data_IF_158219079170
#
_entry.id   IF_158219079170
#
_cell.length_a   1.000
_cell.length_b   1.000
_cell.length_c   1.000
_cell.angle_alpha   90.00
_cell.angle_beta   90.00
_cell.angle_gamma   90.00
#
_symmetry.space_group_name_H-M   'P 1'
#
loop_
_entity.id
_entity.type
_entity.pdbx_description
1 polymer ?
#
# COMPACT_ATOMS: atom_id res chain seq x y z
N UNK A 1 42.02 38.69 46.91
CA UNK A 1 42.48 38.67 46.24
C UNK A 1 42.87 36.65 46.25
N UNK A 2 42.09 36.60 45.62
CA UNK A 2 41.87 35.11 45.72
C UNK A 2 42.04 34.34 44.42
N UNK A 3 43.10 33.14 43.92
CA UNK A 3 43.23 32.71 42.37
C UNK A 3 43.28 31.78 43.28
N UNK A 4 42.59 30.36 43.19
CA UNK A 4 42.68 28.70 43.38
C UNK A 4 42.68 28.34 41.93
N UNK A 5 43.99 27.57 41.29
CA UNK A 5 44.22 27.11 40.37
C UNK A 5 43.64 25.74 40.85
N UNK A 6 42.43 25.17 40.41
CA UNK A 6 42.77 23.65 39.94
C UNK A 6 41.64 23.34 39.11
N UNK A 7 42.17 21.93 38.36
CA UNK A 7 41.03 21.12 37.90
C UNK A 7 40.48 21.37 35.97
N UNK A 8 42.15 20.29 35.74
CA UNK A 8 41.74 19.97 34.11
C UNK A 8 40.91 18.53 34.31
N UNK A 9 39.99 18.76 34.00
CA UNK A 9 39.16 17.05 33.56
C UNK A 9 38.22 17.53 32.18
N UNK A 10 38.44 17.29 31.48
CA UNK A 10 38.34 16.13 30.64
C UNK A 10 36.35 16.35 30.69
N UNK A 11 35.79 16.86 29.50
CA UNK A 11 34.76 16.89 28.82
C UNK A 11 34.43 16.94 27.50
N UNK A 12 34.85 15.43 27.01
CA UNK A 12 34.59 15.29 25.80
C UNK A 12 33.96 15.88 24.61
N UNK A 13 33.65 16.86 23.54
CA UNK A 13 32.93 16.48 22.91
C UNK A 13 32.85 15.38 21.85
N UNK A 14 31.82 14.52 22.48
CA UNK A 14 31.03 13.92 21.75
C UNK A 14 30.24 14.77 21.00
N UNK A 15 30.69 15.10 19.50
CA UNK A 15 30.06 15.45 18.67
C UNK A 15 29.45 14.48 17.67
N UNK A 16 28.46 14.68 18.18
CA UNK A 16 27.44 13.59 17.02
C UNK A 16 27.13 13.31 16.01
N UNK A 17 28.16 13.11 15.16
CA UNK A 17 28.77 12.75 14.18
C UNK A 17 26.93 12.14 13.39
N UNK A 18 26.08 13.00 12.87
CA UNK A 18 24.95 12.10 12.66
C UNK A 18 25.53 12.79 11.29
N UNK A 19 25.67 11.76 10.60
CA UNK A 19 26.28 11.31 9.15
C UNK A 19 24.82 11.35 8.37
N UNK A 20 24.17 12.68 8.31
CA UNK A 20 22.52 12.30 7.73
C UNK A 20 23.20 12.02 5.75
N UNK A 21 23.19 11.07 6.05
CA UNK A 21 23.57 10.65 4.54
C UNK A 21 22.43 11.32 3.63
N UNK A 22 22.48 12.49 3.16
CA UNK A 22 21.61 13.29 2.53
C UNK A 22 20.94 12.29 1.30
N UNK A 23 19.79 11.13 1.53
CA UNK A 23 19.04 10.41 0.57
C UNK A 23 18.79 11.38 -0.07
N UNK A 24 18.81 11.01 -1.91
CA UNK A 24 17.99 11.58 -3.07
C UNK A 24 16.99 11.43 -2.91
N UNK A 25 16.05 12.42 -2.83
CA UNK A 25 15.30 12.81 -3.15
C UNK A 25 14.23 11.97 -3.76
N UNK A 26 14.49 11.34 -4.98
CA UNK A 26 13.42 10.72 -6.01
C UNK A 26 14.08 9.42 -4.91
N UNK A 27 15.06 8.43 -4.46
CA UNK A 27 14.70 7.79 -3.43
C UNK A 27 14.24 8.05 -2.47
N UNK A 28 13.64 8.74 -1.88
CA UNK A 28 12.40 8.93 -0.37
C UNK A 28 11.52 8.88 -1.26
N UNK A 29 11.23 9.58 -2.35
CA UNK A 29 9.76 9.44 -2.84
C UNK A 29 9.86 8.05 -3.70
N UNK A 30 10.72 7.37 -4.35
CA UNK A 30 10.18 5.90 -4.57
C UNK A 30 10.31 5.09 -3.40
N UNK A 31 10.94 5.32 -2.38
CA UNK A 31 10.51 4.64 -1.56
C UNK A 31 8.99 4.75 -0.58
N UNK A 32 8.80 5.71 -0.19
CA UNK A 32 7.16 6.84 -0.33
C UNK A 32 5.94 5.84 -1.22
N UNK A 33 6.51 5.50 -2.88
CA UNK A 33 5.54 5.29 -3.47
C UNK A 33 4.90 6.31 -4.16
N UNK A 34 5.69 7.80 -4.06
CA UNK A 34 4.80 9.12 -4.20
C UNK A 34 5.72 9.78 -5.63
N UNK A 35 6.77 8.97 -5.92
CA UNK A 35 7.22 9.09 -7.70
C UNK A 35 6.27 9.29 -8.83
N UNK A 36 5.07 8.22 -8.63
CA UNK A 36 4.09 8.79 -9.85
C UNK A 36 2.60 7.73 -8.73
N UNK A 37 2.17 8.71 -8.54
CA UNK A 37 0.81 8.13 -7.74
C UNK A 37 -0.10 8.94 -8.16
N UNK A 38 -1.31 8.98 -7.93
CA UNK A 38 -2.57 9.03 -8.60
C UNK A 38 -3.84 8.86 -7.72
N UNK A 39 -4.97 9.60 -7.51
CA UNK A 39 -6.40 9.03 -7.03
C UNK A 39 -7.01 9.84 -7.63
N UNK A 40 -8.53 9.89 -7.50
CA UNK A 40 -9.87 10.37 -7.67
C UNK A 40 -10.41 11.17 -5.97
N UNK A 41 -10.53 12.89 -6.20
CA UNK A 41 -11.44 13.04 -5.03
C UNK A 41 -12.56 13.74 -5.82
N UNK A 42 -13.60 14.33 -4.73
CA UNK A 42 -14.55 14.93 -5.27
C UNK A 42 -14.85 16.55 -4.57
N UNK A 43 -14.85 17.40 -4.84
CA UNK A 43 -15.92 18.50 -4.13
C UNK A 43 -17.41 19.00 -4.92
N UNK A 44 -18.16 18.58 -4.36
CA UNK A 44 -19.78 18.63 -4.30
C UNK A 44 -20.04 17.40 -5.53
N UNK A 45 -20.06 18.34 -6.79
CA UNK A 45 -20.29 17.26 -8.38
C UNK A 45 -19.35 17.83 -9.24
N UNK A 46 -18.28 18.21 -8.61
CA UNK A 46 -16.93 18.00 -9.82
C UNK A 46 -15.96 16.99 -9.19
N UNK A 47 -15.55 16.12 -9.98
CA UNK A 47 -14.31 15.00 -9.91
C UNK A 47 -12.75 16.11 -10.20
N UNK A 48 -11.77 15.82 -9.52
CA UNK A 48 -10.60 15.97 -9.67
C UNK A 48 -9.65 14.49 -9.25
N UNK A 49 -8.35 14.77 -10.10
CA UNK A 49 -7.65 13.93 -10.26
C UNK A 49 -6.32 14.33 -9.61
N UNK A 50 -6.01 13.95 -8.47
CA UNK A 50 -4.72 14.48 -7.60
C UNK A 50 -3.83 13.58 -8.25
N UNK A 51 -2.46 13.90 -8.84
CA UNK A 51 -1.22 13.55 -8.80
C UNK A 51 -0.15 13.66 -8.38
N UNK A 52 0.87 12.76 -8.36
CA UNK A 52 2.16 12.86 -8.34
C UNK A 52 2.99 12.73 -9.09
N UNK A 53 4.01 13.14 -9.38
CA UNK A 53 5.60 12.99 -10.35
C UNK A 53 6.98 13.78 -9.77
N UNK A 54 7.83 12.61 -10.20
CA UNK A 54 8.90 13.68 -10.53
C UNK A 54 9.36 13.83 -11.80
N UNK A 55 10.05 15.30 -11.49
CA UNK A 55 10.53 15.44 -13.04
C UNK A 55 12.35 15.83 -12.99
N UNK A 56 12.98 15.26 -13.57
CA UNK A 56 14.34 15.27 -13.58
C UNK A 56 15.16 14.44 -12.75
N UNK A 57 14.22 13.72 -11.88
CA UNK A 57 14.99 13.36 -10.42
C UNK A 57 15.24 14.41 -9.48
N UNK A 58 15.10 15.30 -9.52
CA UNK A 58 15.51 16.57 -8.12
C UNK A 58 13.95 17.30 -8.21
N UNK A 59 12.99 17.17 -8.82
CA UNK A 59 11.87 18.21 -8.47
C UNK A 59 10.84 17.03 -8.31
N UNK A 60 9.77 17.39 -7.11
CA UNK A 60 8.46 16.81 -6.87
C UNK A 60 7.30 17.70 -7.27
N UNK A 61 6.33 17.02 -7.85
CA UNK A 61 5.44 17.93 -8.34
C UNK A 61 3.87 17.13 -7.68
N UNK A 62 3.75 18.12 -6.86
CA UNK A 62 2.04 17.79 -6.69
C UNK A 62 0.71 18.36 -7.37
N UNK A 63 -0.18 17.87 -8.49
CA UNK A 63 -0.77 18.31 -9.15
C UNK A 63 -2.17 17.29 -8.83
N UNK A 64 -3.22 18.24 -9.61
CA UNK A 64 -4.51 18.57 -9.54
C UNK A 64 -5.02 18.89 -10.82
N UNK A 65 -6.13 17.79 -11.37
CA UNK A 65 -6.78 18.34 -12.49
C UNK A 65 -8.20 18.13 -12.34
N UNK A 66 -9.36 18.93 -13.08
CA UNK A 66 -10.52 18.52 -13.33
C UNK A 66 -10.72 17.92 -14.89
N UNK A 67 -9.93 17.87 -15.51
CA UNK A 67 -9.46 17.62 -16.98
C UNK A 67 -9.66 18.37 -18.11
N UNK A 68 -9.86 20.02 -17.41
CA UNK A 68 -9.69 20.95 -17.99
C UNK A 68 -8.84 21.90 -18.45
N UNK A 69 -8.15 22.13 -16.42
CA UNK A 69 -7.40 22.96 -15.76
C UNK A 69 -6.77 22.02 -15.10
N UNK A 70 -5.18 22.69 -15.04
CA UNK A 70 -4.31 21.84 -14.22
C UNK A 70 -3.51 22.80 -13.18
N UNK A 71 -3.72 21.89 -12.23
CA UNK A 71 -2.55 23.34 -11.08
C UNK A 71 -1.94 22.38 -10.00
N UNK A 72 -0.47 22.88 -10.15
CA UNK A 72 0.51 22.45 -9.27
C UNK A 72 1.30 23.40 -8.79
N UNK A 73 2.31 22.55 -7.89
CA UNK A 73 2.99 22.80 -7.10
C UNK A 73 4.19 22.15 -7.34
N UNK A 74 5.31 22.82 -7.08
CA UNK A 74 6.62 21.98 -7.85
C UNK A 74 7.68 22.27 -6.04
N UNK A 75 7.96 21.26 -5.88
CA UNK A 75 9.10 21.21 -4.34
C UNK A 75 10.73 20.85 -4.84
N UNK A 76 11.84 21.35 -4.87
CA UNK A 76 12.80 20.62 -5.14
C UNK A 76 13.22 20.19 -3.50
N UNK A 77 14.24 19.59 -2.97
CA UNK A 77 14.67 19.30 -1.66
C UNK A 77 14.51 20.50 -0.42
N UNK A 78 14.90 21.37 -0.64
CA UNK A 78 14.78 22.45 0.28
C UNK A 78 13.14 22.74 0.10
N UNK A 79 12.73 23.09 -0.67
CA UNK A 79 11.08 23.48 -1.05
C UNK A 79 10.13 22.47 0.22
N UNK A 80 10.40 21.01 -0.20
CA UNK A 80 10.18 20.05 0.48
C UNK A 80 10.59 20.42 2.00
N UNK A 81 11.58 20.26 2.33
CA UNK A 81 12.17 20.21 4.15
C UNK A 81 10.99 21.72 4.56
N UNK A 82 10.86 23.09 3.81
CA UNK A 82 9.76 24.05 4.13
C UNK A 82 8.72 23.89 4.03
N UNK A 83 8.43 22.83 3.26
CA UNK A 83 6.71 22.44 3.29
C UNK A 83 6.37 21.80 4.94
N UNK A 84 7.37 20.38 5.28
CA UNK A 84 7.22 19.94 5.86
C UNK A 84 7.23 20.73 7.38
N UNK A 85 8.38 21.85 7.86
CA UNK A 85 8.30 22.70 8.43
C UNK A 85 6.77 23.62 9.06
N UNK A 86 6.55 24.00 7.68
CA UNK A 86 4.98 24.60 7.87
C UNK A 86 3.69 23.97 8.05
N UNK A 87 4.06 22.25 7.74
CA UNK A 87 2.94 21.44 8.32
C UNK A 87 3.30 21.23 9.87
N UNK A 88 4.49 21.34 10.44
CA UNK A 88 4.36 20.96 11.44
C UNK A 88 4.74 19.32 11.84
N UNK A 89 5.39 18.95 10.63
CA UNK A 89 5.57 17.57 10.82
C UNK A 89 6.89 17.19 11.14
N UNK A 90 7.61 16.31 12.18
CA UNK A 90 8.69 15.96 12.65
C UNK A 90 9.78 15.52 11.69
N UNK A 91 9.61 14.67 10.72
CA UNK A 91 10.48 14.54 9.45
C UNK A 91 9.92 14.21 8.06
N UNK A 92 10.99 14.35 7.16
CA UNK A 92 10.37 14.16 6.12
C UNK A 92 9.45 12.72 5.79
N UNK A 93 10.16 11.47 6.05
CA UNK A 93 9.50 10.81 6.14
C UNK A 93 7.95 10.38 6.52
N UNK A 94 8.03 11.05 7.97
CA UNK A 94 6.44 11.15 8.14
C UNK A 94 5.68 12.17 7.33
N UNK A 95 6.18 13.04 6.62
CA UNK A 95 5.79 13.90 5.69
C UNK A 95 4.95 13.23 4.74
N UNK A 96 5.83 12.92 3.77
CA UNK A 96 5.54 11.90 3.08
C UNK A 96 4.86 10.33 3.07
N UNK A 97 4.85 10.00 4.45
CA UNK A 97 3.95 8.53 4.62
C UNK A 97 2.38 9.57 4.64
N UNK A 98 2.17 10.39 5.28
CA UNK A 98 0.82 11.10 5.63
C UNK A 98 0.46 11.26 3.28
N UNK A 99 1.13 11.93 2.74
CA UNK A 99 0.47 11.65 1.57
C UNK A 99 0.51 10.71 0.90
N UNK A 100 1.17 9.26 0.63
CA UNK A 100 1.01 8.32 0.62
C UNK A 100 -0.05 7.47 1.10
N UNK A 101 -0.63 7.63 2.94
CA UNK A 101 -1.67 7.38 2.99
C UNK A 101 -3.11 8.28 2.79
N UNK A 102 -3.20 9.29 2.10
CA UNK A 102 -4.16 10.03 1.91
C UNK A 102 -4.31 9.36 0.27
N UNK A 103 -3.15 9.30 -0.56
CA UNK A 103 -3.80 9.20 -1.44
C UNK A 103 -4.09 7.29 -2.00
N UNK A 104 -3.63 6.61 -1.05
CA UNK A 104 -4.32 5.65 -1.03
C UNK A 104 -5.51 4.58 -0.34
N UNK A 105 -5.78 5.93 0.13
CA UNK A 105 -7.16 6.22 1.10
C UNK A 105 -8.51 6.76 0.02
N UNK A 106 -8.31 7.80 -0.44
CA UNK A 106 -8.46 8.52 -1.51
C UNK A 106 -8.93 9.48 -0.06
N UNK A 107 -8.32 10.29 0.82
CA UNK A 107 -8.56 11.11 1.94
C UNK A 107 -7.58 12.27 1.21
N UNK A 108 -8.15 13.33 0.25
CA UNK A 108 -7.62 14.28 -0.13
C UNK A 108 -8.97 15.49 -0.15
N UNK A 109 -9.20 16.35 0.07
CA UNK A 109 -9.65 17.86 0.12
C UNK A 109 -9.52 18.79 -0.85
N UNK A 110 -10.44 19.16 -1.56
CA UNK A 110 -9.98 20.19 -2.43
C UNK A 110 -11.15 21.48 -2.31
N UNK A 111 -10.45 22.37 -2.18
CA UNK A 111 -11.12 23.90 -2.33
C UNK A 111 -10.36 24.73 -3.27
N UNK A 112 -11.08 25.09 -4.07
CA UNK A 112 -10.72 26.07 -5.05
C UNK A 112 -11.41 27.54 -4.65
N UNK A 113 -10.76 28.76 -4.58
CA UNK A 113 -10.44 29.90 -4.78
C UNK A 113 -9.84 30.93 -5.81
N UNK A 114 -10.69 31.06 -7.06
CA UNK A 114 -10.36 31.74 -8.20
C UNK A 114 -9.19 30.83 -9.06
N UNK A 115 -7.80 31.22 -8.99
CA UNK A 115 -7.13 30.42 -9.95
C UNK A 115 -6.29 29.37 -8.95
N UNK A 116 -6.48 29.89 -7.89
CA UNK A 116 -5.49 28.90 -6.60
C UNK A 116 -6.29 27.33 -6.43
N UNK A 117 -6.01 26.26 -6.08
CA UNK A 117 -6.58 25.26 -5.29
C UNK A 117 -5.40 24.75 -4.26
N UNK A 118 -6.39 24.95 -2.88
CA UNK A 118 -5.97 24.25 -2.27
C UNK A 118 -6.43 22.85 -2.08
N UNK A 119 -4.96 21.89 -1.92
CA UNK A 119 -5.23 20.94 -1.16
C UNK A 119 -5.16 20.29 0.19
N UNK A 120 -6.18 19.57 1.20
CA UNK A 120 -5.78 19.04 1.78
C UNK A 120 -5.94 17.75 1.94
N UNK A 121 -4.66 17.21 2.41
CA UNK A 121 -4.06 16.19 2.39
C UNK A 121 -4.24 15.38 3.89
N UNK A 122 -5.05 14.55 3.81
CA UNK A 122 -5.50 13.69 5.31
C UNK A 122 -6.95 14.50 5.91
N UNK A 123 -7.19 13.85 7.29
CA UNK A 123 -8.60 14.59 7.42
C UNK A 123 -8.07 15.25 8.60
N UNK A 124 -9.24 16.26 9.14
CA UNK A 124 -8.83 16.86 10.75
C UNK A 124 -7.60 17.65 10.90
N UNK A 125 -8.16 18.20 12.05
CA UNK A 125 -6.69 19.17 12.18
C UNK A 125 -5.38 18.90 12.31
N UNK A 126 -4.90 17.48 11.50
CA UNK A 126 -3.56 17.42 11.06
C UNK A 126 -3.42 17.14 9.82
N UNK A 127 -4.24 17.75 8.98
CA UNK A 127 -4.27 17.66 6.97
C UNK A 127 -2.77 18.55 7.14
N UNK A 128 -2.42 18.43 6.04
CA UNK A 128 -1.25 19.18 5.57
C UNK A 128 -1.98 19.77 4.13
N UNK A 129 -1.99 21.02 4.53
CA UNK A 129 -2.46 22.08 3.34
C UNK A 129 -1.62 22.16 2.34
N UNK A 130 -2.09 22.35 0.92
CA UNK A 130 -1.07 22.52 -0.45
C UNK A 130 -1.82 23.96 -0.98
N UNK A 131 -1.24 25.05 -1.17
CA UNK A 131 -1.57 25.65 -2.33
C UNK A 131 -0.72 25.57 -3.52
N UNK A 132 -1.53 24.93 -4.54
CA UNK A 132 -1.25 24.88 -6.37
C UNK A 132 -1.97 25.86 -6.96
N UNK A 133 -0.93 26.40 -7.69
CA UNK A 133 -1.48 26.91 -9.41
C UNK A 133 -1.33 26.76 -10.16
N UNK A 134 -2.49 27.77 -10.98
CA UNK A 134 -2.90 27.34 -12.28
C UNK A 134 -1.48 27.35 -13.58
N UNK A 135 -1.46 26.35 -14.01
CA UNK A 135 -0.40 26.17 -14.63
C UNK A 135 -0.53 27.05 -15.81
N UNK A 136 0.24 27.17 -16.84
CA UNK A 136 -0.06 28.06 -17.75
C UNK A 136 -0.27 26.93 -19.55
N UNK A 137 -1.13 28.06 -20.17
CA UNK A 137 -1.79 27.38 -21.22
C UNK A 137 -1.14 26.43 -22.06
N UNK A 138 0.42 26.42 -22.54
CA UNK A 138 1.19 25.63 -22.91
C UNK A 138 1.37 24.60 -22.31
N UNK A 139 1.20 24.41 -20.70
CA UNK A 139 2.22 23.59 -19.77
C UNK A 139 0.66 22.63 -19.73
N UNK A 140 -0.54 23.25 -19.53
CA UNK A 140 -1.74 22.64 -19.39
C UNK A 140 -2.05 21.67 -20.07
N UNK A 141 -2.03 21.48 -21.61
CA UNK A 141 -2.18 20.91 -22.56
C UNK A 141 -0.70 19.46 -22.56
N UNK A 142 0.37 19.82 -22.25
CA UNK A 142 1.51 18.84 -22.40
C UNK A 142 1.53 17.73 -21.01
N UNK A 143 0.71 18.74 -20.20
CA UNK A 143 0.02 17.87 -18.69
C UNK A 143 -1.15 16.93 -19.11
N UNK A 144 -1.86 17.35 -19.70
CA UNK A 144 -2.77 16.46 -19.97
C UNK A 144 -2.76 15.46 -20.88
N UNK A 145 -1.85 15.87 -22.19
CA UNK A 145 -1.44 14.77 -22.63
C UNK A 145 -1.19 13.70 -22.27
N UNK A 146 0.05 13.93 -21.50
CA UNK A 146 0.92 13.35 -20.54
C UNK A 146 0.03 12.17 -19.87
N UNK A 147 -0.71 13.04 -19.19
CA UNK A 147 -1.46 12.01 -18.34
C UNK A 147 -2.47 11.06 -19.09
N UNK A 148 -3.40 11.46 -19.52
CA UNK A 148 -3.96 10.54 -20.69
C UNK A 148 -3.16 9.42 -21.38
N UNK A 149 -2.18 9.52 -22.10
CA UNK A 149 -1.47 8.59 -22.34
C UNK A 149 -0.46 7.30 -21.14
N UNK A 150 -0.16 8.15 -20.31
CA UNK A 150 0.31 7.31 -19.15
C UNK A 150 -0.78 6.81 -18.45
N UNK A 151 -1.72 7.30 -18.10
CA UNK A 151 -3.43 6.62 -17.45
C UNK A 151 -3.92 5.31 -18.65
N UNK A 152 -3.38 5.43 -19.83
CA UNK A 152 -3.86 4.18 -20.97
C UNK A 152 -2.61 3.42 -20.75
N UNK A 153 -2.03 3.42 -21.12
CA UNK A 153 -0.67 2.77 -21.18
C UNK A 153 -0.65 1.91 -19.54
N UNK A 154 -0.84 2.73 -18.21
CA UNK A 154 -0.41 1.72 -17.25
C UNK A 154 -2.09 1.04 -16.79
N UNK A 155 -2.82 1.25 -16.98
CA UNK A 155 -4.37 0.74 -18.00
C UNK A 155 -4.17 -0.78 -18.14
N UNK A 156 -3.51 -0.86 -19.66
CA UNK A 156 -3.11 -1.92 -20.57
C UNK A 156 -1.86 -2.61 -19.96
N UNK A 157 -1.00 -2.06 -18.70
CA UNK A 157 -0.34 -2.92 -18.56
C UNK A 157 -0.68 -3.65 -16.99
N UNK A 158 -1.57 -2.67 -16.31
CA UNK A 158 -2.52 -3.51 -15.32
C UNK A 158 -3.15 -4.91 -15.68
N UNK A 159 -4.38 -4.20 -17.24
CA UNK A 159 -4.97 -5.67 -17.44
C UNK A 159 -4.17 -6.64 -18.06
N UNK A 160 -3.03 -6.85 -18.21
CA UNK A 160 -1.72 -7.73 -18.91
C UNK A 160 -1.56 -8.22 -17.22
N UNK A 161 -0.77 -7.55 -16.23
CA UNK A 161 -0.77 -8.11 -14.83
C UNK A 161 -2.10 -8.99 -13.92
N UNK A 162 -3.24 -8.25 -14.32
CA UNK A 162 -4.24 -9.33 -13.69
C UNK A 162 -4.48 -10.49 -14.53
N UNK A 163 -4.09 -10.48 -15.73
CA UNK A 163 -4.49 -11.78 -16.68
C UNK A 163 -3.24 -13.15 -16.36
N UNK A 164 -2.29 -12.78 -16.20
CA UNK A 164 -1.32 -13.37 -16.21
C UNK A 164 -1.48 -13.55 -14.34
N UNK A 165 -1.38 -12.97 -13.31
CA UNK A 165 -1.75 -13.62 -12.43
C UNK A 165 -2.56 -14.76 -11.93
N UNK A 166 -3.78 -14.35 -13.04
CA UNK A 166 -5.35 -15.42 -12.87
C UNK A 166 -5.01 -16.59 -13.69
N UNK A 167 -4.04 -16.83 -14.26
CA UNK A 167 -3.27 -17.63 -15.26
C UNK A 167 -2.79 -18.48 -14.25
N UNK A 168 -1.98 -17.98 -13.11
CA UNK A 168 -0.98 -18.67 -12.28
C UNK A 168 -2.10 -19.12 -11.14
N UNK A 169 -3.07 -18.58 -10.96
CA UNK A 169 -4.04 -19.05 -9.93
C UNK A 169 -4.93 -20.05 -10.26
N UNK A 170 -4.89 -20.41 -11.91
CA UNK A 170 -5.82 -21.22 -12.35
C UNK A 170 -4.51 -22.70 -12.61
N UNK A 171 -3.31 -22.71 -12.77
CA UNK A 171 -2.31 -23.77 -12.90
C UNK A 171 -2.78 -24.15 -11.25
N UNK A 172 -2.39 -22.89 -10.50
CA UNK A 172 -1.67 -23.49 -8.81
C UNK A 172 -3.18 -24.64 -8.59
N UNK A 173 -4.39 -24.46 -8.58
CA UNK A 173 -5.80 -24.92 -8.47
C UNK A 173 -5.61 -25.93 -9.34
N UNK A 174 -5.41 -26.09 -10.43
CA UNK A 174 -5.27 -27.80 -11.33
C UNK A 174 -4.32 -28.50 -10.44
N UNK A 175 -3.17 -28.02 -9.95
CA UNK A 175 -1.93 -28.86 -9.30
C UNK A 175 -2.66 -29.11 -7.95
N UNK A 176 -3.41 -28.54 -7.22
CA UNK A 176 -4.35 -28.69 -5.83
C UNK A 176 -5.16 -29.36 -6.14
N UNK A 177 -5.93 -29.77 -7.19
CA UNK A 177 -7.33 -31.13 -7.83
C UNK A 177 -6.39 -31.97 -8.10
N UNK A 178 -5.29 -32.28 -8.52
CA UNK A 178 -4.93 -33.45 -8.96
C UNK A 178 -4.26 -34.37 -7.79
N UNK A 179 -4.37 -33.93 -6.38
CA UNK A 179 -3.93 -34.80 -4.76
C UNK A 179 -4.99 -36.11 -5.03
N UNK A 180 -4.71 -37.20 -6.43
CA UNK A 180 -5.66 -38.27 -6.30
C UNK A 180 -4.53 -39.54 -6.91
N UNK A 181 -3.34 -38.85 -6.90
CA UNK A 181 -2.27 -39.85 -7.76
C UNK A 181 -1.36 -40.77 -7.10
N UNK A 182 -2.18 -41.39 -6.16
CA UNK A 182 -1.56 -42.09 -5.16
C UNK A 182 -1.58 -43.85 -6.05
N UNK A 183 -1.97 -44.12 -7.32
CA UNK A 183 -2.08 -45.17 -8.04
C UNK A 183 -1.62 -45.60 -8.90
N UNK A 184 -0.13 -44.67 -9.15
CA UNK A 184 1.04 -45.15 -9.72
C UNK A 184 1.90 -46.81 -9.28
N UNK A 185 1.03 -46.98 -7.68
CA UNK A 185 2.05 -47.87 -7.44
C UNK A 185 1.06 -49.22 -7.06
N UNK A 186 0.15 -49.36 -7.92
CA UNK A 186 -0.78 -50.67 -7.80
C UNK A 186 -0.79 -51.21 -9.49
N UNK A 187 0.44 -51.68 -9.49
CA UNK A 187 0.39 -52.76 -10.66
C UNK A 187 1.68 -53.89 -10.16
N UNK A 188 2.06 -54.58 -8.85
CA UNK A 188 2.22 -55.31 -9.05
C UNK A 188 1.88 -56.09 -8.13
N UNK A 189 0.50 -57.33 -8.72
CA UNK A 189 0.14 -58.80 -8.40
C UNK A 189 0.38 -59.82 -9.48
N UNK A 190 0.46 -61.02 -8.56
CA UNK A 190 -0.04 -61.37 -7.87
C UNK A 190 0.89 -62.96 -7.29
N UNK A 191 1.33 -63.08 -5.58
CA UNK A 191 1.73 -64.77 -5.58
C UNK A 191 1.04 -64.98 -4.08
N UNK A 192 0.25 -65.74 -4.31
CA UNK A 192 -0.29 -66.91 -2.68
C UNK A 192 0.25 -66.43 -1.47
N UNK A 193 -1.22 -66.12 -0.35
CA UNK A 193 -0.87 -66.85 0.47
C UNK A 193 -1.86 -66.91 1.65
N UNK A 194 -1.98 -67.62 2.08
CA UNK A 194 -3.29 -68.04 3.08
C UNK A 194 -3.83 -67.07 4.40
N UNK A 195 -5.03 -67.06 4.78
CA UNK A 195 -5.02 -65.80 5.82
C UNK A 195 -6.37 -65.42 6.09
N UNK A 196 -7.08 -65.93 6.60
CA UNK A 196 -8.82 -65.65 6.89
C UNK A 196 -8.69 -64.28 7.97
N UNK A 197 -9.52 -63.25 7.31
CA UNK A 197 -9.74 -62.39 8.24
C UNK A 197 -11.20 -61.38 8.11
N UNK A 198 -12.35 -61.35 8.58
CA UNK A 198 -13.33 -60.77 8.17
C UNK A 198 -13.51 -59.37 8.49
N UNK A 199 -13.27 -58.45 7.09
CA UNK A 199 -13.27 -57.00 7.52
C UNK A 199 -14.47 -56.44 8.12
N UNK A 200 -14.23 -55.26 9.22
CA UNK A 200 -14.88 -54.43 10.17
C UNK A 200 -15.08 -53.80 9.31
N UNK A 201 -16.56 -53.45 9.24
CA UNK A 201 -16.98 -52.05 8.63
C UNK A 201 -16.62 -50.76 9.83
N UNK A 202 -15.38 -50.26 8.90
CA UNK A 202 -15.50 -48.98 9.87
C UNK A 202 -16.08 -47.57 9.32
N UNK A 203 -16.82 -47.07 10.02
CA UNK A 203 -18.27 -46.12 9.73
C UNK A 203 -17.34 -45.01 9.22
N UNK A 204 -17.84 -44.47 8.02
CA UNK A 204 -17.83 -43.24 7.54
C UNK A 204 -18.15 -42.13 8.60
N UNK A 205 -17.61 -41.17 9.27
CA UNK A 205 -18.13 -40.11 9.53
C UNK A 205 -17.35 -39.79 11.20
N UNK A 206 -16.08 -39.35 10.69
CA UNK A 206 -15.42 -38.69 12.25
C UNK A 206 -14.88 -37.16 11.73
N UNK A 207 -15.83 -36.64 12.21
CA UNK A 207 -15.21 -35.13 11.87
C UNK A 207 -14.21 -34.57 12.71
N UNK A 208 -12.92 -33.79 12.37
CA UNK A 208 -12.10 -33.61 12.99
C UNK A 208 -11.76 -32.01 13.77
N UNK A 209 -13.22 -31.43 14.01
CA UNK A 209 -13.58 -30.43 13.80
C UNK A 209 -14.02 -29.88 15.24
N UNK A 210 -13.72 -30.87 16.14
CA UNK A 210 -14.13 -30.50 17.91
C UNK A 210 -14.00 -31.27 18.87
N UNK A 211 -12.52 -31.06 19.14
CA UNK A 211 -12.55 -32.15 20.11
C UNK A 211 -12.59 -32.06 21.77
N UNK A 212 -13.92 -31.72 22.02
CA UNK A 212 -14.99 -31.83 23.21
C UNK A 212 -16.27 -31.89 23.27
N UNK A 213 -16.87 -32.77 21.88
CA UNK A 213 -17.78 -33.16 21.74
C UNK A 213 -18.53 -34.49 22.88
N UNK A 214 -18.79 -34.42 23.95
CA UNK A 214 -18.93 -35.40 24.84
C UNK A 214 -20.62 -35.92 24.52
N UNK A 215 -20.76 -37.28 24.19
CA UNK A 215 -21.79 -38.03 23.85
C UNK A 215 -22.59 -37.83 24.84
N UNK A 216 -24.06 -37.13 24.47
CA UNK A 216 -24.96 -37.08 25.34
C UNK A 216 -25.97 -38.50 24.36
N UNK A 217 -26.31 -39.77 25.56
CA UNK A 217 -26.87 -40.65 25.26
C UNK A 217 -28.53 -40.12 25.19
N UNK A 218 -29.38 -41.21 24.33
CA UNK A 218 -30.54 -40.64 23.79
C UNK A 218 -31.33 -41.37 25.05
N UNK A 219 -32.43 -40.14 25.86
CA UNK A 219 -33.63 -41.05 26.44
C UNK A 219 -34.19 -42.06 25.66
N UNK A 220 -35.06 -42.90 26.33
CA UNK A 220 -35.70 -44.15 26.37
C UNK A 220 -37.25 -43.77 26.59
N UNK A 221 -38.54 -43.86 25.55
CA UNK A 221 -39.73 -42.88 25.46
C UNK A 221 -40.74 -43.94 26.74
N UNK A 222 -41.76 -42.90 27.24
CA UNK A 222 -42.50 -43.48 28.08
C UNK A 222 -43.55 -43.77 27.31
N UNK A 223 -44.24 -45.07 27.42
CA UNK A 223 -45.61 -45.36 26.80
C UNK A 223 -46.90 -44.86 28.17
N UNK A 224 -47.75 -44.21 27.26
CA UNK A 224 -48.98 -44.17 27.94
C UNK A 224 -50.31 -44.34 27.65
N UNK A 225 -50.78 -45.57 28.79
CA UNK A 225 -52.00 -46.21 28.49
C UNK A 225 -53.35 -44.59 28.62
#
# INVERSE_FOLDING_TARGET
MITCFTDILRAGCLQKDTCHVMTDLLSQLKDAKLDSTQCVTTNGRQKFLCFTKTVDSKQWVVAVTDGIDVWSQEFDEEGLEAQRDLSGVASVESFLSRFKNAFSSSDLAISRIGTKITLAIGKGSSAIELDLFEAKAAEKKSELQFLLFNLAENNGQLEKQLSMANQQIEVLKAQKGSGSGLSALADLSPKKGQGQAKPKTTKVGMSVINPSSRKRKAATGVVFE
#
